data_IF_906596627885
#
_entry.id   IF_906596627885
#
_cell.length_a   1.000
_cell.length_b   1.000
_cell.length_c   1.000
_cell.angle_alpha   90.00
_cell.angle_beta   90.00
_cell.angle_gamma   90.00
#
_symmetry.space_group_name_H-M   'P 1'
#
loop_
_entity.id
_entity.type
_entity.pdbx_description
1 polymer ?
#
# COMPACT_ATOMS: atom_id res chain seq x y z
N UNK A 1 -26.32 -3.83 -17.10
CA UNK A 1 -25.61 -2.16 -17.65
C UNK A 1 -24.70 -2.00 -16.31
N UNK A 2 -23.32 -1.78 -16.45
CA UNK A 2 -22.65 -1.54 -15.25
C UNK A 2 -22.94 -0.04 -15.04
N UNK A 3 -22.99 -0.01 -13.89
CA UNK A 3 -23.56 1.50 -13.22
C UNK A 3 -22.34 2.24 -13.47
N UNK A 4 -22.42 3.33 -13.77
CA UNK A 4 -21.24 4.45 -14.04
C UNK A 4 -20.95 5.14 -12.80
N UNK A 5 -20.10 4.56 -12.00
CA UNK A 5 -19.95 5.74 -10.66
C UNK A 5 -19.77 7.01 -10.94
N UNK A 6 -20.47 7.83 -10.21
CA UNK A 6 -20.64 9.62 -10.56
C UNK A 6 -19.30 9.99 -9.71
N UNK A 7 -18.24 9.91 -9.89
CA UNK A 7 -17.34 10.47 -8.74
C UNK A 7 -17.25 11.96 -8.14
N UNK A 8 -17.46 12.59 -9.72
CA UNK A 8 -17.75 14.01 -9.31
C UNK A 8 -19.01 14.30 -8.26
N UNK A 9 -19.69 13.50 -7.35
CA UNK A 9 -20.73 13.60 -6.48
C UNK A 9 -20.72 12.88 -5.48
N UNK A 10 -18.90 12.53 -4.84
CA UNK A 10 -18.23 12.31 -3.49
C UNK A 10 -17.11 13.27 -3.62
N UNK A 11 -17.32 13.08 -2.28
CA UNK A 11 -15.97 13.65 -0.87
C UNK A 11 -15.53 13.23 -0.41
N UNK A 12 -13.96 14.03 0.12
CA UNK A 12 -13.46 13.40 1.08
C UNK A 12 -13.86 13.29 2.51
N UNK A 13 -13.57 12.59 3.78
CA UNK A 13 -13.61 13.40 5.06
C UNK A 13 -12.27 12.90 5.48
N UNK A 14 -12.12 13.73 6.40
CA UNK A 14 -10.60 14.00 6.77
C UNK A 14 -10.56 13.33 8.57
N UNK A 15 -9.56 12.27 8.71
CA UNK A 15 -9.37 12.03 10.13
C UNK A 15 -8.08 12.50 10.75
N UNK A 16 -8.26 12.82 12.00
CA UNK A 16 -6.60 13.19 12.92
C UNK A 16 -6.83 12.42 13.86
N UNK A 17 -5.72 12.43 14.50
CA UNK A 17 -5.28 11.53 15.28
C UNK A 17 -3.03 11.30 15.90
N UNK A 18 -2.98 11.22 14.75
CA UNK A 18 -1.23 11.02 14.55
C UNK A 18 -0.62 12.70 15.33
N UNK A 19 0.66 12.53 15.99
CA UNK A 19 1.29 14.05 16.18
C UNK A 19 2.06 14.41 15.34
N UNK A 20 2.39 13.34 13.76
CA UNK A 20 2.90 13.67 12.48
C UNK A 20 2.31 13.14 11.67
N UNK A 21 3.30 13.27 10.45
CA UNK A 21 2.92 12.92 9.03
C UNK A 21 2.93 10.86 9.26
N UNK A 22 1.42 11.08 8.23
CA UNK A 22 1.04 9.46 8.25
C UNK A 22 1.73 8.79 6.75
N UNK A 23 2.28 7.86 7.38
CA UNK A 23 3.44 7.30 6.38
C UNK A 23 2.10 6.64 5.20
N UNK A 24 1.71 5.61 5.85
CA UNK A 24 0.66 4.60 4.82
C UNK A 24 -0.15 4.34 5.93
N UNK A 25 -1.42 3.90 4.52
CA UNK A 25 -2.89 3.84 5.49
C UNK A 25 -2.95 1.88 4.57
N UNK A 26 -3.64 1.25 5.19
CA UNK A 26 -4.24 0.59 5.24
C UNK A 26 -5.67 -0.21 5.45
N UNK A 27 -6.81 -0.91 4.71
CA UNK A 27 -7.74 -1.58 5.17
C UNK A 27 -7.73 -3.16 5.33
N UNK A 28 -8.64 -3.36 6.37
CA UNK A 28 -8.23 -4.66 6.73
C UNK A 28 -9.37 -5.56 5.56
N UNK A 29 -8.99 -6.49 5.82
CA UNK A 29 -9.84 -7.81 5.01
C UNK A 29 -10.95 -7.87 4.31
N UNK A 30 -11.83 -7.15 5.73
CA UNK A 30 -13.21 -7.12 5.70
C UNK A 30 -14.05 -5.49 5.01
N UNK A 31 -12.66 -4.09 5.03
CA UNK A 31 -12.90 -3.37 4.54
C UNK A 31 -14.21 -2.37 6.13
N UNK A 32 -14.26 -2.75 7.05
CA UNK A 32 -14.76 -2.60 7.84
C UNK A 32 -13.30 -1.71 8.98
N UNK A 33 -12.29 -1.76 8.76
CA UNK A 33 -10.80 -1.20 9.65
C UNK A 33 -9.65 -0.61 8.68
N UNK A 34 -9.41 0.39 8.88
CA UNK A 34 -8.68 1.40 8.44
C UNK A 34 -7.30 1.76 9.29
N UNK A 35 -6.08 1.14 8.93
CA UNK A 35 -4.77 1.19 9.53
C UNK A 35 -4.08 2.68 9.03
N UNK A 36 -3.52 3.16 10.06
CA UNK A 36 -2.90 4.15 9.43
C UNK A 36 -1.36 4.56 10.38
N UNK A 37 -0.49 4.30 9.56
CA UNK A 37 1.42 3.82 9.95
C UNK A 37 1.71 5.55 10.00
N UNK A 38 2.41 6.02 10.72
CA UNK A 38 2.87 7.38 11.08
C UNK A 38 4.38 7.45 11.98
N UNK A 39 4.88 8.87 11.53
CA UNK A 39 6.31 9.26 11.92
C UNK A 39 6.32 9.22 13.34
N UNK A 40 5.35 9.43 14.03
CA UNK A 40 5.37 9.29 15.21
C UNK A 40 5.19 8.04 16.39
N UNK A 41 5.63 7.29 15.22
CA UNK A 41 6.12 6.16 15.72
C UNK A 41 5.12 5.09 16.34
N UNK A 42 3.73 5.48 15.98
CA UNK A 42 2.40 4.75 16.49
C UNK A 42 1.86 3.91 14.74
N UNK A 43 0.81 3.50 15.25
CA UNK A 43 -0.31 2.78 14.42
C UNK A 43 -1.50 3.25 14.88
N UNK A 44 -2.58 3.37 14.13
CA UNK A 44 -4.01 3.47 14.78
C UNK A 44 -4.47 2.77 13.82
N UNK A 45 -6.10 2.25 14.76
CA UNK A 45 -6.86 1.96 13.95
C UNK A 45 -7.92 2.35 14.20
N UNK A 46 -9.43 2.94 12.86
CA UNK A 46 -9.87 3.18 12.55
C UNK A 46 -11.25 2.71 12.34
N UNK A 47 -11.87 2.62 13.25
CA UNK A 47 -13.33 2.03 12.74
C UNK A 47 -14.33 3.04 11.65
N UNK A 48 -14.20 2.49 10.95
CA UNK A 48 -15.11 3.23 9.85
C UNK A 48 -16.63 3.00 9.57
N UNK A 49 -17.63 4.20 9.60
CA UNK A 49 -18.75 3.52 9.51
C UNK A 49 -19.52 4.34 8.78
N UNK A 50 -20.18 4.67 8.49
CA UNK A 50 -21.03 5.77 6.86
C UNK A 50 -21.31 6.38 7.46
N UNK A 51 -22.01 6.50 9.19
CA UNK A 51 -22.60 7.70 9.56
C UNK A 51 -21.81 7.61 11.02
N UNK A 52 -21.23 9.10 11.39
CA UNK A 52 -20.34 8.81 12.65
C UNK A 52 -19.17 8.95 12.92
N UNK A 53 -19.05 9.35 14.42
CA UNK A 53 -17.14 8.86 14.51
C UNK A 53 -16.88 8.15 14.35
N UNK A 54 -15.02 7.93 13.82
CA UNK A 54 -14.40 6.98 13.75
C UNK A 54 -13.42 6.91 15.47
N UNK A 55 -14.12 5.64 15.59
CA UNK A 55 -13.21 5.51 17.22
C UNK A 55 -11.95 4.41 16.54
N UNK A 56 -10.92 5.11 17.14
CA UNK A 56 -9.46 4.83 16.81
C UNK A 56 -8.95 4.14 18.22
N UNK A 57 -8.10 3.07 17.99
CA UNK A 57 -7.10 2.42 18.62
C UNK A 57 -5.57 2.80 18.56
N UNK A 58 -4.76 3.20 19.48
CA UNK A 58 -3.16 3.60 19.23
C UNK A 58 -2.73 2.35 19.51
N UNK A 59 -1.66 1.71 18.32
CA UNK A 59 -0.71 0.70 18.76
C UNK A 59 0.42 1.34 18.74
N UNK A 60 1.17 1.29 20.07
CA UNK A 60 2.06 1.94 20.79
C UNK A 60 3.50 0.95 21.15
N UNK A 61 4.13 1.14 20.78
CA UNK A 61 5.32 -0.26 21.02
C UNK A 61 6.94 0.10 20.44
N UNK A 62 6.31 0.73 18.78
CA UNK A 62 7.69 0.95 18.13
C UNK A 62 8.68 2.13 18.91
N UNK A 63 9.67 2.50 18.54
CA UNK A 63 10.43 3.54 18.68
C UNK A 63 10.90 4.24 17.71
N UNK A 64 10.54 3.93 16.90
CA UNK A 64 10.82 4.49 15.50
C UNK A 64 9.64 4.63 14.38
N UNK A 65 9.39 5.48 13.06
CA UNK A 65 8.68 5.60 12.34
C UNK A 65 7.90 4.03 12.03
N UNK A 66 6.80 4.14 12.00
CA UNK A 66 6.15 3.22 11.30
C UNK A 66 5.43 3.69 9.83
N UNK A 67 6.79 2.74 9.29
CA UNK A 67 6.45 3.07 7.60
C UNK A 67 5.56 2.21 6.81
N UNK A 68 5.69 1.33 7.28
CA UNK A 68 4.26 0.71 6.22
C UNK A 68 4.01 -0.65 6.90
N UNK A 69 2.39 -0.78 6.63
CA UNK A 69 1.26 -1.74 7.53
C UNK A 69 0.40 -2.84 7.02
N UNK A 70 0.20 -3.91 7.22
CA UNK A 70 -0.94 -5.11 6.20
C UNK A 70 -1.44 -5.62 7.04
N UNK A 71 -3.02 -6.02 6.90
CA UNK A 71 -3.45 -6.61 7.75
C UNK A 71 -3.56 -8.12 7.22
N UNK A 72 -3.38 -9.15 8.23
CA UNK A 72 -3.47 -10.24 7.84
C UNK A 72 -4.91 -10.58 6.85
N UNK A 73 -5.41 -10.93 5.69
CA UNK A 73 -5.78 -11.83 4.53
C UNK A 73 -6.80 -12.37 4.87
N UNK A 74 -6.86 -13.18 6.17
CA UNK A 74 -7.94 -14.11 6.76
C UNK A 74 -8.36 -13.66 7.77
N UNK A 75 -7.81 -12.71 9.04
CA UNK A 75 -8.12 -12.20 10.25
C UNK A 75 -8.41 -11.09 10.53
N UNK A 76 -9.59 -10.02 10.02
CA UNK A 76 -9.91 -8.87 10.50
C UNK A 76 -9.12 -8.22 11.43
N UNK A 77 -8.86 -8.82 12.49
CA UNK A 77 -8.11 -7.86 13.34
C UNK A 77 -6.73 -7.99 13.76
N UNK A 78 -5.98 -9.01 12.85
CA UNK A 78 -4.63 -8.61 13.57
C UNK A 78 -3.70 -8.24 12.04
N UNK A 79 -2.76 -7.42 11.97
CA UNK A 79 -2.39 -6.20 11.60
C UNK A 79 -1.01 -6.51 11.95
N UNK A 80 -0.14 -6.48 10.95
CA UNK A 80 1.74 -6.19 10.71
C UNK A 80 2.14 -4.81 10.34
N UNK A 81 2.88 -4.40 12.07
CA UNK A 81 3.85 -3.20 11.09
C UNK A 81 5.00 -3.28 11.34
N UNK A 82 5.48 -2.29 10.34
CA UNK A 82 7.18 -2.50 9.79
C UNK A 82 7.57 -1.32 10.52
N UNK A 83 8.87 -0.92 11.12
CA UNK A 83 9.16 -0.01 11.60
C UNK A 83 10.81 0.41 10.91
N UNK A 84 11.42 1.67 10.85
CA UNK A 84 12.81 1.71 11.30
C UNK A 84 13.54 1.34 12.56
N UNK A 85 12.40 0.97 13.72
CA UNK A 85 13.29 0.63 14.66
C UNK A 85 14.13 -1.19 14.36
N UNK A 86 13.76 -1.18 13.07
CA UNK A 86 14.25 -3.27 12.89
C UNK A 86 13.20 -3.74 13.04
N UNK A 87 12.42 -3.66 13.75
CA UNK A 87 11.46 -4.71 14.41
C UNK A 87 10.01 -4.72 13.57
N UNK A 88 9.48 -5.97 13.31
CA UNK A 88 8.18 -6.26 12.58
C UNK A 88 7.16 -7.00 13.84
N UNK A 89 6.07 -6.57 13.94
CA UNK A 89 5.28 -6.45 14.73
C UNK A 89 3.78 -6.73 14.51
N UNK A 90 3.35 -7.46 15.47
CA UNK A 90 1.79 -8.33 15.16
C UNK A 90 1.00 -8.20 16.09
N UNK A 91 0.34 -7.07 15.38
CA UNK A 91 -1.14 -6.24 16.87
C UNK A 91 -2.16 -7.39 16.37
N UNK A 92 -2.96 -7.47 17.46
CA UNK A 92 -4.47 -7.51 17.74
C UNK A 92 -5.40 -6.34 17.58
N UNK A 93 -6.09 -5.69 16.45
CA UNK A 93 -6.41 -4.90 16.36
C UNK A 93 -7.13 -4.62 17.67
N UNK A 94 -8.02 -5.11 18.00
CA UNK A 94 -9.30 -5.36 19.12
C UNK A 94 -8.54 -4.46 20.31
N UNK A 95 -8.07 -4.86 21.06
CA UNK A 95 -6.91 -5.15 22.01
C UNK A 95 -6.11 -3.85 22.36
N UNK A 96 -5.24 -3.92 20.68
CA UNK A 96 -4.11 -2.90 20.78
C UNK A 96 -3.14 -3.53 20.87
N UNK A 97 -3.01 -4.81 21.61
CA UNK A 97 -2.10 -5.34 21.98
C UNK A 97 -0.89 -6.37 21.02
N UNK A 98 0.42 -5.57 21.29
CA UNK A 98 1.22 -6.70 20.37
C UNK A 98 1.28 -8.44 20.89
N UNK A 99 1.53 -9.19 19.28
CA UNK A 99 1.05 -10.58 20.31
C UNK A 99 2.40 -10.81 19.80
N UNK A 100 2.72 -10.83 18.99
CA UNK A 100 4.53 -11.23 18.68
C UNK A 100 5.24 -9.75 17.94
N UNK A 101 6.96 -9.85 17.92
CA UNK A 101 7.43 -8.71 17.53
C UNK A 101 8.41 -9.96 16.68
N UNK A 102 9.42 -9.50 15.65
CA UNK A 102 10.41 -9.84 14.99
C UNK A 102 11.58 -8.86 15.18
N UNK A 103 12.84 -9.15 15.88
CA UNK A 103 13.97 -7.88 15.17
C UNK A 103 14.78 -8.61 13.69
N UNK A 104 14.53 -7.57 13.00
CA UNK A 104 15.39 -8.15 11.72
C UNK A 104 16.56 -7.19 11.38
N UNK A 105 17.54 -7.49 10.65
CA UNK A 105 19.36 -6.44 10.28
C UNK A 105 19.07 -5.17 9.99
N UNK A 106 17.70 -4.55 9.43
CA UNK A 106 17.76 -3.43 9.16
C UNK A 106 16.36 -2.60 9.25
N UNK A 107 16.50 -1.04 8.92
CA UNK A 107 15.41 -0.11 8.87
C UNK A 107 14.06 -1.11 7.85
N UNK A 108 12.91 -1.04 7.88
CA UNK A 108 12.14 -1.76 7.78
C UNK A 108 11.13 -0.88 6.76
N UNK A 109 10.94 -1.08 5.67
CA UNK A 109 10.37 0.16 4.65
C UNK A 109 9.07 -0.66 4.33
N UNK A 110 9.14 -2.12 4.04
CA UNK A 110 7.55 -2.81 3.07
C UNK A 110 7.47 -3.91 3.91
N UNK A 111 6.32 -4.10 4.17
CA UNK A 111 5.18 -5.51 4.58
C UNK A 111 4.51 -5.62 3.27
N UNK A 112 4.61 -7.41 3.33
CA UNK A 112 3.02 -7.82 2.60
C UNK A 112 2.74 -9.33 3.62
N UNK A 113 1.64 -9.72 3.53
CA UNK A 113 1.07 -10.54 3.50
C UNK A 113 1.21 -11.52 2.58
N UNK A 114 1.45 -12.75 1.93
CA UNK A 114 0.74 -13.70 1.61
C UNK A 114 -0.23 -13.91 1.65
N UNK A 115 -1.06 -14.02 0.15
CA UNK A 115 -2.72 -14.25 0.20
C UNK A 115 -3.62 -15.21 1.07
N UNK A 116 -2.74 -16.57 1.45
CA UNK A 116 -3.10 -17.28 2.35
C UNK A 116 -2.72 -17.13 3.95
N UNK A 117 -2.49 -16.09 4.21
CA UNK A 117 -2.15 -15.76 5.35
C UNK A 117 -0.82 -16.27 6.40
N UNK A 118 0.04 -17.54 5.90
CA UNK A 118 1.22 -17.95 6.07
C UNK A 118 2.39 -17.62 6.12
N UNK A 119 2.61 -16.45 5.25
CA UNK A 119 3.91 -15.68 5.42
C UNK A 119 3.66 -14.25 4.91
N UNK A 120 4.71 -13.76 5.70
CA UNK A 120 5.02 -12.24 5.55
C UNK A 120 6.58 -11.57 4.96
N UNK A 121 6.33 -11.19 3.55
CA UNK A 121 7.38 -10.42 3.26
C UNK A 121 7.78 -9.14 3.50
N UNK A 122 8.83 -8.91 4.22
CA UNK A 122 9.54 -7.27 4.81
C UNK A 122 10.74 -7.19 3.77
N UNK A 123 10.95 -5.90 3.93
CA UNK A 123 11.78 -5.21 2.54
C UNK A 123 12.09 -3.84 3.54
N UNK A 124 13.58 -4.02 3.38
CA UNK A 124 14.39 -2.73 4.23
C UNK A 124 15.43 -2.06 3.57
N UNK A 125 15.63 -0.88 4.00
CA UNK A 125 16.51 0.04 3.14
C UNK A 125 17.76 -0.33 2.91
N UNK A 126 18.16 -1.82 3.05
CA UNK A 126 19.66 -2.44 2.77
C UNK A 126 19.69 -3.38 1.53
N UNK A 127 18.33 -3.37 1.34
CA UNK A 127 17.69 -3.72 -0.20
C UNK A 127 17.78 -5.52 0.33
N UNK A 128 17.47 -5.46 1.51
CA UNK A 128 17.24 -7.22 2.29
C UNK A 128 15.44 -7.97 2.20
N UNK A 129 15.33 -8.68 1.71
CA UNK A 129 14.23 -9.32 2.28
C UNK A 129 14.06 -10.57 2.89
N UNK A 130 12.84 -10.43 3.56
CA UNK A 130 13.06 -11.38 5.01
C UNK A 130 11.86 -11.99 4.97
N UNK A 131 10.99 -13.22 4.39
CA UNK A 131 10.13 -14.01 4.47
C UNK A 131 9.96 -14.17 5.72
N UNK A 132 9.16 -13.81 6.98
CA UNK A 132 8.61 -14.51 8.35
C UNK A 132 7.19 -15.62 8.20
N UNK A 133 7.30 -16.49 8.79
CA UNK A 133 6.47 -17.94 8.92
C UNK A 133 5.51 -17.00 10.01
N UNK A 134 3.85 -16.44 9.89
CA UNK A 134 3.41 -15.99 11.11
C UNK A 134 2.77 -16.45 12.10
N UNK A 135 2.80 -18.31 11.97
CA UNK A 135 2.66 -18.36 12.90
C UNK A 135 3.43 -18.92 14.26
N UNK A 136 5.16 -18.71 13.86
CA UNK A 136 5.95 -18.73 14.49
C UNK A 136 6.70 -17.42 14.71
N UNK A 137 6.60 -16.72 13.76
CA UNK A 137 7.11 -15.19 13.69
C UNK A 137 8.19 -15.31 13.59
N UNK A 138 8.76 -16.02 12.94
CA UNK A 138 10.54 -16.08 12.59
C UNK A 138 10.49 -16.25 11.53
N UNK A 139 12.21 -15.96 10.71
CA UNK A 139 12.25 -15.80 9.65
C UNK A 139 12.73 -17.35 9.05
N UNK A 140 12.10 -17.87 7.48
CA UNK A 140 12.61 -18.98 6.90
C UNK A 140 13.25 -18.65 5.44
N UNK A 141 12.86 -17.45 4.78
CA UNK A 141 13.92 -16.69 4.17
C UNK A 141 14.24 -15.45 4.26
N UNK A 142 15.88 -15.52 3.31
CA UNK A 142 16.59 -14.14 3.64
C UNK A 142 17.28 -13.86 2.18
N UNK A 143 17.04 -12.83 1.50
CA UNK A 143 17.34 -12.34 0.06
C UNK A 143 18.30 -10.90 0.51
N UNK A 144 19.24 -11.03 0.11
CA UNK A 144 20.22 -9.64 -0.16
C UNK A 144 20.18 -9.40 -1.47
N UNK A 145 20.00 -8.43 -2.43
CA UNK A 145 19.92 -7.73 -3.38
C UNK A 145 20.74 -7.08 -3.84
N UNK A 146 21.71 -6.91 -5.10
CA UNK A 146 22.46 -6.51 -5.44
C UNK A 146 22.02 -5.13 -6.36
N UNK A 147 20.76 -4.56 -6.35
CA UNK A 147 20.11 -3.57 -6.86
C UNK A 147 18.89 -2.74 -5.97
N UNK A 148 18.74 -2.19 -6.02
CA UNK A 148 17.84 -0.83 -5.03
C UNK A 148 16.36 -1.80 -5.19
N UNK A 149 15.75 -1.89 -4.12
CA UNK A 149 14.53 -2.61 -3.96
C UNK A 149 13.37 -1.79 -3.02
N UNK A 150 12.35 -1.16 -4.17
CA UNK A 150 11.96 -0.28 -3.18
C UNK A 150 10.12 -0.77 -3.25
N UNK A 151 9.62 -1.49 -3.85
CA UNK A 151 8.33 -2.14 -3.30
C UNK A 151 7.95 -4.00 -3.71
N UNK A 152 7.60 -4.64 -2.99
CA UNK A 152 7.36 -5.76 -2.84
C UNK A 152 5.65 -6.61 -2.94
N UNK A 153 5.57 -7.50 -3.67
CA UNK A 153 4.22 -7.69 -3.81
C UNK A 153 4.33 -9.37 -4.32
N UNK A 154 2.95 -9.79 -3.30
CA UNK A 154 2.68 -11.35 -3.98
C UNK A 154 1.30 -11.31 -5.52
N UNK A 155 1.78 -12.10 -5.98
CA UNK A 155 0.84 -12.20 -7.09
C UNK A 155 -0.61 -13.33 -5.85
N UNK A 156 -1.94 -13.25 -6.77
CA UNK A 156 -3.10 -13.89 -5.79
C UNK A 156 -3.03 -14.93 -5.74
N UNK A 157 -2.38 -15.74 -6.25
CA UNK A 157 -2.31 -17.11 -5.86
C UNK A 157 -0.66 -17.30 -4.73
N UNK A 158 0.24 -16.29 -4.05
CA UNK A 158 0.87 -16.80 -3.44
C UNK A 158 2.50 -17.40 -4.26
N UNK A 159 2.51 -17.97 -5.11
CA UNK A 159 3.77 -18.69 -6.18
C UNK A 159 4.41 -18.06 -6.66
N UNK A 160 4.21 -16.88 -6.71
CA UNK A 160 5.10 -15.83 -7.55
C UNK A 160 5.02 -14.15 -7.09
N UNK A 161 6.37 -13.59 -6.56
CA UNK A 161 6.74 -12.62 -5.85
C UNK A 161 7.15 -11.59 -6.68
N UNK A 162 7.37 -10.09 -6.72
CA UNK A 162 7.70 -9.14 -7.57
C UNK A 162 8.29 -8.22 -7.03
N UNK A 163 9.42 -7.59 -7.87
CA UNK A 163 10.15 -6.63 -6.80
C UNK A 163 10.37 -5.64 -7.99
N UNK A 164 10.04 -4.18 -7.25
CA UNK A 164 10.34 -3.12 -8.18
C UNK A 164 11.96 -2.85 -7.98
N UNK A 165 12.39 -1.93 -8.94
CA UNK A 165 13.60 -1.74 -8.97
C UNK A 165 14.24 -0.72 -9.28
N UNK A 166 15.58 -0.13 -8.30
CA UNK A 166 16.22 1.32 -8.86
C UNK A 166 16.47 1.38 -10.18
N UNK A 167 16.46 0.20 -11.04
CA UNK A 167 16.39 0.09 -12.29
C UNK A 167 16.31 0.00 -13.30
N UNK A 168 14.42 0.60 -12.98
CA UNK A 168 13.55 0.38 -13.74
C UNK A 168 13.02 -0.69 -14.69
N UNK A 169 13.10 -2.14 -13.59
CA UNK A 169 12.87 -3.15 -14.01
C UNK A 169 11.67 -3.61 -12.70
N UNK A 170 11.05 -4.71 -13.19
CA UNK A 170 10.78 -5.46 -12.13
C UNK A 170 11.09 -6.84 -12.32
N UNK A 171 11.54 -7.79 -11.29
CA UNK A 171 12.23 -8.94 -10.90
C UNK A 171 10.73 -9.56 -10.34
N UNK A 172 11.06 -11.06 -11.14
CA UNK A 172 9.59 -11.90 -11.07
C UNK A 172 10.49 -13.19 -10.48
N UNK A 173 9.98 -13.10 -9.05
CA UNK A 173 10.52 -14.90 -8.71
C UNK A 173 9.47 -15.52 -8.48
N UNK A 174 9.80 -16.85 -8.36
CA UNK A 174 8.96 -17.69 -8.15
C UNK A 174 9.38 -18.35 -6.62
N UNK A 175 7.82 -18.93 -6.05
CA UNK A 175 8.01 -19.11 -4.15
C UNK A 175 7.31 -20.49 -4.12
N UNK A 176 8.09 -21.36 -3.55
CA UNK A 176 9.09 -20.42 -2.30
C UNK A 176 10.27 -20.69 -2.37
N UNK A 177 11.18 -20.82 -3.37
CA UNK A 177 12.17 -20.85 -3.47
C UNK A 177 13.09 -19.57 -3.63
N UNK A 178 12.05 -18.63 -4.03
CA UNK A 178 12.46 -17.14 -4.72
C UNK A 178 13.67 -17.60 -6.00
N UNK A 179 13.23 -18.11 -6.67
CA UNK A 179 14.02 -18.87 -7.87
C UNK A 179 13.81 -17.44 -8.64
N UNK A 180 14.80 -16.76 -9.28
CA UNK A 180 14.28 -15.89 -10.48
C UNK A 180 13.87 -16.37 -11.47
N UNK A 181 12.42 -15.74 -12.26
CA UNK A 181 11.79 -16.66 -13.56
C UNK A 181 11.48 -15.09 -14.62
N UNK A 182 11.77 -13.75 -14.30
CA UNK A 182 11.73 -12.81 -15.12
C UNK A 182 12.31 -11.52 -14.95
N UNK A 183 12.49 -10.61 -15.84
CA UNK A 183 12.81 -9.44 -15.43
C UNK A 183 11.96 -8.76 -17.12
N UNK A 184 11.36 -7.98 -16.53
CA UNK A 184 10.50 -6.93 -17.14
C UNK A 184 11.41 -5.60 -17.00
N UNK A 185 11.47 -4.94 -18.52
CA UNK A 185 12.17 -3.78 -18.78
C UNK A 185 10.66 -2.98 -18.39
N UNK A 186 10.67 -2.42 -17.43
CA UNK A 186 9.24 -2.24 -17.22
C UNK A 186 8.96 -0.32 -17.31
N UNK A 187 10.54 0.40 -17.10
CA UNK A 187 10.63 1.79 -17.05
C UNK A 187 11.92 2.37 -17.47
N UNK A 188 11.94 3.81 -17.86
CA UNK A 188 13.44 4.15 -17.94
C UNK A 188 14.08 4.46 -16.75
N UNK A 189 13.47 4.87 -15.61
CA UNK A 189 13.75 5.74 -14.67
C UNK A 189 13.42 4.11 -13.64
N UNK A 190 13.70 4.65 -12.32
CA UNK A 190 13.53 3.48 -11.33
C UNK A 190 12.11 3.31 -10.98
N UNK A 191 11.71 2.02 -10.73
CA UNK A 191 10.39 1.36 -10.17
C UNK A 191 9.97 1.84 -8.63
N UNK A 192 8.77 2.77 -8.30
CA UNK A 192 9.05 3.01 -7.04
C UNK A 192 7.80 2.23 -6.57
N UNK A 193 6.83 1.79 -6.80
CA UNK A 193 5.70 1.26 -6.47
C UNK A 193 5.00 0.42 -7.41
N UNK A 194 4.08 -0.78 -6.90
CA UNK A 194 3.63 -1.78 -7.47
C UNK A 194 2.27 -2.33 -6.66
N UNK A 195 1.41 -2.01 -7.74
CA UNK A 195 -0.05 -2.42 -7.25
C UNK A 195 -0.75 -4.20 -7.43
N UNK A 196 -1.02 -5.03 -7.23
CA UNK A 196 -1.89 -5.78 -7.85
C UNK A 196 -3.26 -5.61 -7.76
N UNK A 197 -4.00 -6.01 -9.01
CA UNK A 197 -5.23 -5.88 -9.53
C UNK A 197 -5.80 -7.08 -8.65
N UNK A 198 -6.70 -6.93 -7.80
CA UNK A 198 -7.55 -8.22 -6.98
C UNK A 198 -8.52 -8.90 -7.63
N UNK A 199 -8.44 -8.63 -9.07
CA UNK A 199 -9.27 -9.60 -9.66
C UNK A 199 -8.11 -10.49 -10.26
N UNK A 200 -6.81 -10.57 -9.99
CA UNK A 200 -5.63 -11.31 -10.64
C UNK A 200 -5.42 -11.31 -12.08
N UNK A 201 -6.10 -10.31 -12.15
CA UNK A 201 -5.61 -10.29 -14.02
C UNK A 201 -4.43 -9.34 -14.28
N UNK A 202 -4.32 -8.07 -13.94
CA UNK A 202 -2.88 -6.90 -14.47
C UNK A 202 -2.31 -6.69 -12.68
N UNK A 203 -1.46 -6.22 -12.90
CA UNK A 203 -0.25 -5.40 -12.11
C UNK A 203 -0.05 -4.51 -12.65
N UNK A 204 0.46 -3.19 -11.86
CA UNK A 204 0.54 -1.70 -12.33
C UNK A 204 1.63 -1.74 -11.52
N UNK A 205 2.82 -0.44 -12.11
CA UNK A 205 3.83 -0.27 -11.57
C UNK A 205 4.53 1.34 -12.01
N UNK A 206 4.61 1.77 -10.95
CA UNK A 206 4.71 3.39 -11.02
C UNK A 206 6.23 3.79 -10.85
N UNK A 207 6.53 4.77 -11.11
CA UNK A 207 8.19 5.10 -12.00
C UNK A 207 8.77 6.32 -11.66
N UNK A 208 9.70 6.55 -11.51
CA UNK A 208 10.37 7.98 -11.48
C UNK A 208 10.11 8.35 -12.83
N UNK A 209 9.95 8.25 -13.93
CA UNK A 209 9.81 8.95 -15.10
C UNK A 209 8.43 9.59 -15.10
N UNK A 210 7.30 9.06 -13.90
CA UNK A 210 6.50 9.64 -13.91
C UNK A 210 5.44 8.49 -14.71
N UNK A 211 5.38 7.76 -15.15
CA UNK A 211 4.19 7.07 -15.67
C UNK A 211 4.03 5.94 -15.10
N UNK A 212 2.76 4.98 -15.28
CA UNK A 212 1.87 3.79 -14.61
C UNK A 212 2.31 3.02 -15.43
N UNK A 213 3.02 1.84 -15.53
CA UNK A 213 2.74 0.57 -16.29
C UNK A 213 1.61 -0.17 -16.22
N UNK A 214 1.07 -0.98 -17.09
CA UNK A 214 0.09 -2.27 -16.35
C UNK A 214 0.37 -3.36 -17.45
N UNK A 215 0.33 -4.20 -16.94
CA UNK A 215 1.17 -5.37 -17.15
C UNK A 215 -0.18 -6.68 -17.18
N UNK A 216 -0.44 -7.35 -18.11
CA UNK A 216 -1.03 -8.79 -17.46
C UNK A 216 0.04 -9.84 -17.07
N UNK A 217 -0.84 -10.97 -16.06
CA UNK A 217 0.15 -11.23 -15.37
C UNK A 217 0.23 -12.63 -16.04
N UNK A 218 -0.66 -13.10 -17.32
CA UNK A 218 -0.08 -14.57 -17.72
C UNK A 218 0.53 -13.91 -18.74
N UNK A 219 0.42 -13.27 -19.54
CA UNK A 219 1.65 -12.94 -20.24
C UNK A 219 2.73 -12.26 -19.97
N UNK A 220 2.96 -11.56 -19.01
CA UNK A 220 3.99 -10.44 -18.27
C UNK A 220 4.38 -9.37 -19.70
N UNK A 221 3.45 -8.84 -20.21
CA UNK A 221 3.14 -8.00 -20.99
C UNK A 221 2.66 -6.75 -20.91
N UNK A 222 3.36 -5.82 -21.05
CA UNK A 222 3.06 -4.36 -20.92
C UNK A 222 1.67 -3.73 -21.69
N UNK A 223 0.31 -3.98 -21.24
CA UNK A 223 -1.09 -3.56 -22.05
C UNK A 223 -1.46 -1.91 -22.24
N UNK A 224 -0.56 -1.18 -20.90
CA UNK A 224 -1.27 -0.14 -21.07
C UNK A 224 0.38 0.98 -20.75
N UNK A 225 -0.36 2.22 -20.57
CA UNK A 225 0.38 3.25 -19.48
C UNK A 225 -0.20 4.41 -19.57
N UNK A 226 -0.23 4.89 -18.20
CA UNK A 226 -1.31 6.16 -17.45
C UNK A 226 -0.41 7.42 -17.79
N UNK A 227 -0.39 8.26 -17.90
CA UNK A 227 0.19 9.62 -18.74
C UNK A 227 -0.40 10.56 -18.06
N UNK A 228 -1.27 10.84 -16.87
CA UNK A 228 -1.36 12.06 -16.04
C UNK A 228 -0.58 12.82 -15.15
N UNK A 229 -0.12 11.73 -14.15
CA UNK A 229 0.93 12.42 -13.51
C UNK A 229 2.26 12.93 -14.18
N UNK A 230 3.07 14.32 -13.34
CA UNK A 230 4.13 14.94 -13.95
C UNK A 230 5.21 14.58 -13.24
N UNK A 231 5.36 14.02 -11.87
CA UNK A 231 6.27 13.89 -10.99
C UNK A 231 5.97 12.03 -10.35
N UNK A 232 7.76 12.27 -10.28
CA UNK A 232 8.01 10.76 -9.95
C UNK A 232 6.55 10.24 -9.47
N UNK A 233 5.85 8.60 -9.80
CA UNK A 233 4.31 7.95 -8.97
C UNK A 233 4.93 7.65 -7.60
N UNK A 234 4.58 7.81 -7.16
CA UNK A 234 5.00 7.51 -5.17
C UNK A 234 3.82 5.98 -5.15
N UNK A 235 2.59 6.22 -5.13
CA UNK A 235 1.87 5.23 -4.62
C UNK A 235 1.23 5.08 -5.77
N UNK A 236 0.38 3.77 -6.36
CA UNK A 236 -1.29 3.11 -6.98
C UNK A 236 -1.72 2.07 -5.85
N UNK A 237 -3.03 2.14 -6.28
CA UNK A 237 -3.63 0.78 -5.88
C UNK A 237 -5.32 0.67 -6.76
N UNK A 238 -5.85 -0.65 -6.95
CA UNK A 238 -6.65 -0.98 -7.79
C UNK A 238 -7.86 -1.04 -6.88
N UNK A 239 -9.05 -0.48 -7.74
CA UNK A 239 -10.28 -0.52 -6.58
C UNK A 239 -10.20 -2.65 -6.88
N UNK A 240 -11.47 -2.38 -5.92
CA UNK A 240 -11.65 -4.46 -5.33
C UNK A 240 -12.64 -4.59 -6.57
N UNK A 241 -13.30 -4.27 -7.49
CA UNK A 241 -13.31 -4.74 -9.37
C UNK A 241 -12.21 -4.63 -9.84
N UNK A 242 -11.20 -4.27 -9.46
CA UNK A 242 -10.28 -4.15 -10.55
C UNK A 242 -10.59 -3.32 -11.90
N UNK A 243 -11.72 -2.21 -11.73
CA UNK A 243 -11.54 -1.28 -13.30
C UNK A 243 -11.41 -0.13 -13.56
N UNK A 244 -10.66 0.43 -11.89
CA UNK A 244 -9.80 1.93 -11.59
C UNK A 244 -9.29 1.61 -10.78
N UNK A 245 -7.83 2.55 -11.21
CA UNK A 245 -6.49 2.36 -10.58
C UNK A 245 -6.60 4.01 -10.01
N UNK A 246 -5.97 4.08 -8.73
CA UNK A 246 -5.38 5.17 -8.30
C UNK A 246 -3.94 5.59 -8.50
N UNK A 247 -3.59 6.64 -8.68
CA UNK A 247 -2.40 7.14 -8.70
C UNK A 247 -1.64 8.16 -7.91
N UNK A 248 -1.14 8.55 -7.36
CA UNK A 248 -0.08 9.57 -6.45
C UNK A 248 0.82 10.04 -6.40
N UNK A 249 1.20 11.72 -6.39
CA UNK A 249 2.58 12.02 -6.76
C UNK A 249 3.07 12.81 -5.90
N UNK A 250 3.81 13.74 -6.50
CA UNK A 250 3.68 15.20 -5.65
C UNK A 250 2.90 15.92 -6.54
N UNK A 251 2.87 15.62 -7.74
CA UNK A 251 0.91 16.57 -8.18
C UNK A 251 -0.12 16.44 -7.31
N UNK A 252 -0.51 17.85 -7.13
CA UNK A 252 -1.23 18.22 -6.48
C UNK A 252 -3.01 17.69 -6.07
N UNK A 253 -2.84 16.42 -6.85
CA UNK A 253 -4.56 15.64 -7.30
C UNK A 253 -3.83 14.29 -7.36
N UNK A 254 -4.91 13.38 -7.07
CA UNK A 254 -4.72 11.95 -6.84
C UNK A 254 -5.72 11.51 -8.25
N UNK A 255 -5.04 11.05 -9.21
CA UNK A 255 -5.67 10.24 -10.30
C UNK A 255 -6.49 9.17 -10.56
N UNK A 256 -7.73 9.27 -10.97
CA UNK A 256 -8.54 7.83 -11.06
C UNK A 256 -8.77 7.72 -12.59
N UNK A 257 -8.47 6.61 -13.03
CA UNK A 257 -8.12 5.81 -14.54
C UNK A 257 -9.45 4.61 -14.38
N UNK A 258 -9.95 4.51 -15.37
CA UNK A 258 -10.95 3.20 -15.90
C UNK A 258 -9.34 2.05 -16.61
N UNK A 259 -9.07 1.55 -15.68
CA UNK A 259 -8.24 0.20 -16.37
C UNK A 259 -8.62 0.05 -17.65
N UNK A 260 -9.81 -0.39 -18.25
CA UNK A 260 -9.84 -0.84 -19.51
C UNK A 260 -9.65 -0.17 -20.80
N UNK A 261 -9.82 1.38 -19.91
CA UNK A 261 -9.67 2.56 -21.46
C UNK A 261 -8.81 3.26 -21.12
N UNK A 262 -7.67 3.07 -20.03
CA UNK A 262 -6.59 3.90 -19.73
C UNK A 262 -7.08 5.71 -19.73
N UNK A 263 -8.58 6.00 -19.50
CA UNK A 263 -8.93 7.44 -19.75
C UNK A 263 -9.12 7.59 -18.12
N UNK A 264 -8.54 9.10 -17.57
CA UNK A 264 -9.14 9.65 -16.03
C UNK A 264 -10.61 9.74 -16.37
N UNK A 265 -10.79 8.99 -15.04
CA UNK A 265 -12.21 9.19 -14.69
C UNK A 265 -12.99 10.86 -13.94
N UNK A 266 -11.89 10.58 -12.76
CA UNK A 266 -11.74 11.85 -11.89
C UNK A 266 -10.12 11.93 -11.21
N UNK A 267 -10.12 13.43 -10.71
CA UNK A 267 -9.30 13.83 -9.74
C UNK A 267 -9.31 14.40 -8.91
N UNK A 268 -9.00 13.80 -7.19
CA UNK A 268 -8.62 14.20 -6.47
C UNK A 268 -7.98 15.34 -6.34
N UNK A 269 -8.43 16.67 -5.62
CA UNK A 269 -7.59 18.11 -5.59
C UNK A 269 -6.62 17.11 -4.24
N UNK A 270 -5.31 17.63 -3.90
CA UNK A 270 -4.94 17.40 -2.85
C UNK A 270 -3.80 18.97 -2.52
N UNK A 271 -3.68 18.87 -0.98
CA UNK A 271 -2.75 20.22 -1.13
C UNK A 271 -1.75 20.04 -0.55
N UNK A 272 -1.13 18.44 -0.88
CA UNK A 272 0.27 18.24 -1.17
C UNK A 272 0.48 16.65 -1.46
N UNK A 273 1.62 16.64 -2.00
CA UNK A 273 2.24 15.29 -2.26
C UNK A 273 1.58 13.87 -1.29
N UNK A 274 0.97 13.18 -2.32
CA UNK A 274 0.56 11.71 -1.64
C UNK A 274 1.20 10.55 -1.13
N UNK A 275 1.58 10.39 -0.59
CA UNK A 275 2.98 8.59 -0.80
C UNK A 275 1.88 7.47 0.01
N UNK A 276 0.72 7.80 -0.01
CA UNK A 276 0.04 6.32 -0.19
C UNK A 276 -1.51 6.61 0.17
N UNK A 277 -1.97 5.10 -1.17
CA UNK A 277 -3.22 5.63 -1.58
C UNK A 277 -3.79 4.29 -1.23
N UNK A 278 -4.96 3.30 -1.04
CA UNK A 278 -5.44 2.17 -0.74
C UNK A 278 -7.13 2.44 -1.02
N UNK A 279 -6.79 1.31 -1.97
CA UNK A 279 -8.99 1.33 -2.02
C UNK A 279 -9.32 0.21 -1.29
N UNK A 280 -10.48 0.44 -0.86
CA UNK A 280 -11.53 -0.52 0.28
C UNK A 280 -11.37 -1.29 -0.64
N UNK A 281 -11.32 -3.05 0.23
CA UNK A 281 -11.30 -4.59 -0.78
C UNK A 281 -12.24 -4.75 -0.91
N UNK A 282 -13.81 -3.88 -0.29
CA UNK A 282 -15.47 -4.14 -0.64
C UNK A 282 -15.86 -3.19 -1.20
N UNK A 283 -15.27 -2.02 -0.96
CA UNK A 283 -16.21 -0.62 -1.48
C UNK A 283 -15.37 0.23 -2.25
N UNK A 284 -15.71 1.30 -2.89
CA UNK A 284 -15.37 2.45 -3.69
C UNK A 284 -14.91 3.80 -2.81
N UNK A 285 -13.93 3.28 -1.56
CA UNK A 285 -13.21 4.22 -0.60
C UNK A 285 -11.87 4.06 -1.09
N UNK A 286 -11.48 5.19 -1.47
CA UNK A 286 -10.02 5.37 -1.29
C UNK A 286 -9.59 6.18 -0.11
N UNK A 287 -8.80 5.69 0.82
CA UNK A 287 -7.60 6.26 1.79
C UNK A 287 -6.56 6.37 1.15
N UNK A 288 -6.02 7.40 1.65
CA UNK A 288 -5.04 8.44 1.19
C UNK A 288 -4.25 9.15 2.41
N UNK A 289 -2.99 9.38 2.19
CA UNK A 289 -2.23 10.11 3.19
C UNK A 289 -0.88 10.21 2.36
N UNK A 290 -0.54 11.66 3.09
CA UNK A 290 0.87 11.80 2.15
C UNK A 290 1.78 12.93 3.12
N UNK A 291 2.34 14.46 2.45
CA UNK A 291 2.77 15.25 3.33
C UNK A 291 1.70 16.43 3.69
N UNK A 292 0.37 16.08 3.61
CA UNK A 292 -0.53 17.45 4.40
C UNK A 292 -0.47 16.94 5.59
N UNK A 293 -0.54 17.93 6.47
CA UNK A 293 -0.78 18.77 8.35
C UNK A 293 -2.24 18.80 7.96
N UNK A 294 -2.43 18.83 9.53
CA UNK A 294 -3.45 19.48 10.00
C UNK A 294 -3.61 21.23 9.37
N UNK A 295 -4.56 21.68 9.39
CA UNK A 295 -5.15 23.57 9.51
C UNK A 295 -4.54 24.14 10.07
N UNK A 296 -4.80 23.00 11.88
CA UNK A 296 -4.53 24.14 12.53
C UNK A 296 -3.47 23.84 13.28
N UNK A 297 -3.03 22.74 13.60
CA UNK A 297 -1.34 21.71 13.91
C UNK A 297 -0.37 21.71 12.76
N UNK A 298 0.73 22.43 12.59
CA UNK A 298 1.46 22.37 11.80
C UNK A 298 2.58 20.79 12.00
N UNK A 299 2.18 20.50 13.36
CA UNK A 299 3.05 19.52 13.44
C UNK A 299 2.40 17.49 13.69
N UNK A 300 0.63 18.04 13.07
CA UNK A 300 -0.37 16.89 13.41
C UNK A 300 -0.27 16.26 11.49
N UNK A 301 -0.13 14.94 11.61
CA UNK A 301 -0.23 14.04 10.22
C UNK A 301 -1.90 13.78 10.13
N UNK A 302 -2.66 14.16 8.80
CA UNK A 302 -3.70 13.67 8.58
C UNK A 302 -3.90 13.22 7.80
N UNK A 303 -5.04 11.75 7.61
CA UNK A 303 -5.12 11.29 6.25
C UNK A 303 -6.80 11.18 5.41
N UNK A 304 -6.97 11.00 4.58
CA UNK A 304 -8.55 11.07 4.02
C UNK A 304 -8.89 10.04 3.49
N UNK A 305 -10.36 10.02 3.53
CA UNK A 305 -11.11 8.68 2.67
C UNK A 305 -12.02 9.11 1.98
N UNK A 306 -11.51 9.45 0.36
CA UNK A 306 -12.93 10.11 -0.57
C UNK A 306 -13.73 8.53 -0.72
N UNK A 307 -15.01 8.76 -1.02
CA UNK A 307 -16.13 8.25 -1.77
C UNK A 307 -17.32 8.13 -1.03
N UNK A 308 -17.55 9.26 0.05
CA UNK A 308 -18.61 9.53 0.83
C UNK A 308 -20.30 10.37 -0.24
N UNK A 309 -21.09 9.90 -0.34
CA UNK A 309 -22.31 10.96 -0.78
C UNK A 309 -22.47 12.24 0.35
N UNK A 310 -22.63 13.52 -0.31
CA UNK A 310 -23.03 14.47 -0.09
C UNK A 310 -24.97 13.92 0.62
N UNK A 311 -24.78 14.22 2.02
CA UNK A 311 -26.25 13.96 2.43
C UNK A 311 -27.18 14.88 2.04
#
# INVERSE_FOLDING_TARGET
MEEKIAFKNLHSREYQGHKKKVHSVAWNCTGTKLASGSVDQTARVWHIEPHGHAKDIELKGHTDSVDQLCWDPKHADLIATASGDKTVRLWDARSGKCSQQAELSGENINITYKPDGTHVAVGNRDDELTILDVRKFKPIHRRKFSYEVNEIAWNMTGDMFFLTTGNGTVEVLAYPLLRPVDTLMAHTAGCYCIAIDPTGRYFAVGSADSLVSLWDISEMLCVRTFTKLEWPVRTISFNYTGDYIASASEDLFIDISNVHTGRTVHQIPCRAAMNSVEWNPKYNLLAYAGDDKNKYSADEGVFRIFGFESS
#
